data_IF_900382152438
#
_entry.id   IF_900382152438
#
_cell.length_a   1.000
_cell.length_b   1.000
_cell.length_c   1.000
_cell.angle_alpha   90.00
_cell.angle_beta   90.00
_cell.angle_gamma   90.00
#
_symmetry.space_group_name_H-M   'P 1'
#
loop_
_entity.id
_entity.type
_entity.pdbx_description
1 polymer ?
#
# COMPACT_ATOMS: atom_id res chain seq x y z
N UNK A 1 -15.17 40.63 -9.82
CA UNK A 1 -15.47 38.92 -9.67
C UNK A 1 -14.13 38.27 -9.79
N UNK A 2 -13.53 38.12 -8.91
CA UNK A 2 -12.13 37.09 -9.20
C UNK A 2 -12.44 35.95 -9.29
N UNK A 3 -12.30 35.32 -10.45
CA UNK A 3 -12.10 33.58 -10.44
C UNK A 3 -11.01 33.08 -9.58
N UNK A 4 -11.35 32.19 -9.04
CA UNK A 4 -10.29 31.78 -8.18
C UNK A 4 -9.50 31.03 -8.95
N UNK A 5 -8.80 30.64 -9.41
CA UNK A 5 -8.60 29.48 -10.63
C UNK A 5 -7.70 28.42 -9.48
N UNK A 6 -8.62 26.93 -9.16
CA UNK A 6 -8.66 26.00 -8.17
C UNK A 6 -7.35 25.55 -9.29
N UNK A 7 -5.60 25.35 -8.87
CA UNK A 7 -4.67 24.78 -9.77
C UNK A 7 -5.65 23.43 -9.48
N UNK A 8 -5.64 22.62 -10.70
CA UNK A 8 -5.80 21.42 -11.10
C UNK A 8 -4.14 20.89 -10.46
N UNK A 9 -3.97 20.38 -9.40
CA UNK A 9 -2.72 19.51 -8.77
C UNK A 9 -2.47 18.25 -8.91
N UNK A 10 -2.65 17.91 -10.19
CA UNK A 10 -2.17 16.55 -10.65
C UNK A 10 -0.78 16.74 -10.06
N UNK A 11 -0.64 15.43 -9.25
CA UNK A 11 0.61 15.16 -8.68
C UNK A 11 1.98 14.90 -9.67
N UNK A 12 2.68 15.89 -9.95
CA UNK A 12 3.85 15.45 -11.39
C UNK A 12 4.82 14.29 -10.90
N UNK A 13 4.76 13.95 -9.42
CA UNK A 13 5.77 12.79 -8.86
C UNK A 13 4.94 11.54 -9.01
N UNK A 14 4.11 11.62 -8.59
CA UNK A 14 2.68 10.44 -8.33
C UNK A 14 2.08 9.71 -9.38
N UNK A 15 2.62 9.38 -10.51
CA UNK A 15 2.23 8.88 -11.39
C UNK A 15 1.85 7.87 -11.73
N UNK A 16 2.37 6.53 -11.49
CA UNK A 16 2.40 5.17 -11.37
C UNK A 16 1.32 4.69 -11.07
N UNK A 17 0.43 3.74 -11.85
CA UNK A 17 -0.84 3.10 -10.71
C UNK A 17 -0.52 2.24 -10.27
N UNK A 18 -0.64 1.61 -8.83
CA UNK A 18 -0.73 0.24 -8.20
C UNK A 18 -2.00 -0.17 -7.86
N UNK A 19 -2.21 -1.72 -8.33
CA UNK A 19 -3.18 -2.24 -8.34
C UNK A 19 -3.33 -3.01 -7.02
N UNK A 20 -4.45 -2.80 -6.08
CA UNK A 20 -4.77 -4.14 -4.99
C UNK A 20 -5.70 -5.12 -5.40
N UNK A 21 -4.92 -6.32 -5.33
CA UNK A 21 -5.43 -7.93 -5.50
C UNK A 21 -6.00 -8.24 -4.04
N UNK A 22 -6.98 -9.16 -4.15
CA UNK A 22 -6.96 -9.69 -2.90
C UNK A 22 -7.14 -11.22 -3.01
N UNK A 23 -6.05 -11.71 -2.22
CA UNK A 23 -5.54 -13.03 -2.14
C UNK A 23 -6.88 -14.05 -1.89
N UNK A 24 -7.49 -14.99 -2.70
CA UNK A 24 -8.70 -16.03 -2.25
C UNK A 24 -8.17 -16.93 -1.76
N UNK A 25 -7.30 -17.25 -1.18
CA UNK A 25 -7.10 -18.27 -0.30
C UNK A 25 -6.95 -17.84 1.03
N UNK A 26 -6.74 -16.66 1.09
CA UNK A 26 -6.99 -15.67 2.32
C UNK A 26 -6.92 -14.62 2.15
N UNK A 27 -8.76 -14.75 2.94
CA UNK A 27 -9.01 -13.54 3.18
C UNK A 27 -8.92 -12.54 4.22
N UNK A 28 -8.44 -11.22 3.69
CA UNK A 28 -8.61 -10.20 4.64
C UNK A 28 -6.61 -10.14 4.22
N UNK A 29 -6.07 -10.72 3.08
CA UNK A 29 -4.84 -10.77 2.58
C UNK A 29 -4.89 -9.79 1.02
N UNK A 30 -3.93 -9.31 1.22
CA UNK A 30 -3.87 -8.31 -0.34
C UNK A 30 -2.18 -7.68 -0.55
N UNK A 31 -2.17 -7.70 -1.83
CA UNK A 31 -0.91 -7.55 -2.84
C UNK A 31 -0.87 -6.25 -3.57
N UNK A 32 -0.14 -5.20 -3.12
CA UNK A 32 -0.25 -3.82 -4.08
C UNK A 32 0.98 -4.06 -5.46
N UNK A 33 0.27 -3.71 -6.16
CA UNK A 33 1.61 -3.91 -7.42
C UNK A 33 1.78 -3.09 -8.84
N UNK A 34 2.77 -2.93 -9.01
CA UNK A 34 2.83 -1.78 -9.92
C UNK A 34 2.55 -2.53 -11.74
N UNK A 35 2.39 -1.50 -12.48
CA UNK A 35 1.53 -1.98 -13.78
C UNK A 35 2.39 -3.41 -14.54
N UNK A 36 3.42 -3.45 -14.28
CA UNK A 36 4.16 -4.72 -15.29
C UNK A 36 4.17 -6.10 -14.34
N UNK A 37 4.05 -5.81 -13.11
CA UNK A 37 3.46 -7.18 -12.46
C UNK A 37 2.38 -7.21 -12.46
N UNK A 38 1.84 -6.02 -12.29
CA UNK A 38 0.10 -6.28 -12.53
C UNK A 38 -0.75 -7.54 -13.56
N UNK A 39 0.37 -7.08 -14.75
CA UNK A 39 0.02 -7.54 -15.93
C UNK A 39 0.19 -9.39 -15.71
N UNK A 40 1.62 -9.58 -15.09
CA UNK A 40 1.67 -10.74 -14.32
C UNK A 40 1.03 -11.28 -13.58
N UNK A 41 0.58 -11.10 -12.66
CA UNK A 41 -0.36 -11.64 -11.67
C UNK A 41 -1.88 -12.20 -12.17
N UNK A 42 -2.14 -11.24 -12.87
CA UNK A 42 -3.18 -11.42 -13.85
C UNK A 42 -3.02 -13.15 -14.58
N UNK A 43 -2.26 -13.02 -15.59
CA UNK A 43 -1.55 -14.16 -16.52
C UNK A 43 -1.34 -15.50 -15.86
N UNK A 44 -0.91 -15.64 -14.38
CA UNK A 44 0.38 -16.43 -13.97
C UNK A 44 -0.32 -16.95 -12.43
N UNK A 45 -0.86 -16.11 -11.70
CA UNK A 45 -1.43 -16.11 -10.83
C UNK A 45 -3.11 -16.10 -10.24
N UNK A 46 -3.96 -16.75 -11.16
CA UNK A 46 -5.53 -17.14 -10.83
C UNK A 46 -6.39 -17.20 -9.55
N UNK A 47 -5.11 -17.19 -8.23
CA UNK A 47 -5.87 -16.90 -6.99
C UNK A 47 -5.86 -15.44 -6.40
N UNK A 48 -5.43 -14.62 -7.08
CA UNK A 48 -5.13 -13.32 -6.84
C UNK A 48 -6.49 -12.46 -7.51
N UNK A 49 -7.21 -12.33 -7.05
CA UNK A 49 -8.65 -11.66 -7.26
C UNK A 49 -8.48 -9.70 -7.72
N UNK A 50 -8.10 -9.22 -8.67
CA UNK A 50 -8.15 -7.95 -8.60
C UNK A 50 -9.26 -6.94 -8.24
N UNK A 51 -8.85 -6.12 -7.60
CA UNK A 51 -9.81 -5.33 -7.15
C UNK A 51 -10.07 -3.79 -7.88
N UNK A 52 -9.04 -3.41 -8.45
CA UNK A 52 -8.26 -2.34 -8.79
C UNK A 52 -7.76 -1.44 -8.80
N UNK A 53 -7.12 -0.21 -9.52
CA UNK A 53 -6.43 1.05 -8.88
C UNK A 53 -6.41 0.93 -7.40
N UNK A 54 -5.67 0.72 -6.78
CA UNK A 54 -5.59 1.83 -5.54
C UNK A 54 -5.11 3.23 -5.03
N UNK A 55 -4.01 3.71 -5.48
CA UNK A 55 -3.91 4.89 -5.44
C UNK A 55 -2.53 4.82 -6.72
N UNK A 56 -1.89 6.08 -6.83
CA UNK A 56 -0.63 6.06 -7.77
C UNK A 56 0.01 6.43 -6.88
N UNK A 57 1.65 6.61 -7.15
CA UNK A 57 2.85 6.48 -6.13
C UNK A 57 3.53 6.37 -6.98
N UNK A 58 5.11 6.89 -7.15
CA UNK A 58 6.23 7.29 -7.78
C UNK A 58 7.20 5.68 -7.64
N UNK A 59 7.89 5.58 -8.58
CA UNK A 59 8.72 4.39 -9.15
C UNK A 59 10.14 4.84 -9.10
N UNK A 60 10.72 6.36 -8.83
CA UNK A 60 11.98 6.76 -8.96
C UNK A 60 11.99 7.62 -7.43
N UNK A 61 13.17 7.56 -7.20
CA UNK A 61 13.75 8.61 -5.75
C UNK A 61 13.46 10.38 -5.90
N UNK A 62 12.83 10.89 -5.12
CA UNK A 62 12.82 12.14 -5.35
C UNK A 62 13.11 12.81 -3.94
N UNK A 63 13.87 13.84 -3.06
CA UNK A 63 13.84 14.40 -1.85
C UNK A 63 12.85 14.00 -0.91
N UNK A 64 11.85 14.82 -1.76
CA UNK A 64 10.09 14.99 -0.96
C UNK A 64 9.06 13.34 -0.60
N UNK A 65 9.83 12.68 -1.23
CA UNK A 65 9.28 11.40 -0.93
C UNK A 65 10.18 9.82 -0.15
N UNK A 66 9.82 9.45 0.29
CA UNK A 66 9.72 8.22 1.28
C UNK A 66 9.59 6.74 0.70
N UNK A 67 10.82 5.96 0.53
CA UNK A 67 10.52 4.38 -0.19
C UNK A 67 9.52 3.89 0.80
N UNK A 68 8.74 3.23 0.42
CA UNK A 68 8.36 2.13 1.29
C UNK A 68 9.01 0.33 0.01
N UNK A 69 9.39 -0.39 0.81
CA UNK A 69 10.19 -1.96 0.57
C UNK A 69 8.97 -2.73 0.89
N UNK A 70 9.13 -3.95 0.03
CA UNK A 70 7.84 -4.90 0.05
C UNK A 70 9.03 -6.07 0.54
N UNK A 71 8.16 -6.63 1.88
CA UNK A 71 8.45 -8.22 2.13
C UNK A 71 7.50 -9.08 1.89
N UNK A 72 7.95 -10.57 1.63
CA UNK A 72 7.08 -11.61 1.62
C UNK A 72 7.13 -12.58 2.61
N UNK A 73 5.77 -12.64 3.47
CA UNK A 73 6.23 -13.78 4.44
C UNK A 73 6.34 -15.20 3.84
N UNK A 74 7.13 -16.24 4.16
CA UNK A 74 7.87 -17.18 3.89
C UNK A 74 6.58 -17.88 4.83
N UNK A 75 6.59 -17.96 5.65
CA UNK A 75 5.58 -18.71 7.17
C UNK A 75 4.20 -18.82 6.33
N UNK A 76 3.69 -17.94 5.39
CA UNK A 76 2.66 -18.04 5.07
C UNK A 76 2.32 -17.18 3.62
N UNK A 77 2.23 -18.18 2.31
CA UNK A 77 2.57 -17.42 1.12
C UNK A 77 1.54 -17.10 0.72
N UNK A 78 1.74 -16.00 -0.26
CA UNK A 78 0.75 -15.27 -1.14
C UNK A 78 0.95 -13.99 -0.03
N UNK A 79 1.33 -14.15 1.06
CA UNK A 79 0.83 -13.09 2.17
C UNK A 79 2.32 -11.93 2.07
N UNK A 80 2.17 -10.90 1.98
CA UNK A 80 2.80 -8.82 1.61
C UNK A 80 2.91 -8.46 2.47
N UNK A 81 3.61 -7.59 2.98
CA UNK A 81 4.07 -6.43 3.82
C UNK A 81 4.99 -5.04 2.82
N UNK A 82 4.36 -4.64 3.49
CA UNK A 82 4.87 -3.32 2.66
C UNK A 82 5.27 -2.13 4.08
N UNK A 83 6.35 -1.32 3.99
CA UNK A 83 6.89 -0.96 5.38
C UNK A 83 7.74 0.55 4.87
N UNK A 84 8.24 1.55 5.49
CA UNK A 84 8.64 2.43 5.53
C UNK A 84 10.22 2.13 5.54
N UNK A 85 10.95 2.90 5.27
CA UNK A 85 12.81 2.13 5.06
C UNK A 85 13.07 2.08 6.63
N UNK A 86 12.35 2.64 8.01
CA UNK A 86 12.53 2.73 8.96
C UNK A 86 12.37 1.82 9.57
N UNK A 87 11.18 1.03 9.65
CA UNK A 87 10.58 -0.02 9.81
C UNK A 87 10.99 -1.07 9.13
N UNK A 88 11.61 -1.07 7.81
CA UNK A 88 12.29 -2.14 6.75
C UNK A 88 13.63 -2.41 7.90
N UNK A 89 14.37 -1.42 8.21
CA UNK A 89 15.12 -1.79 9.04
C UNK A 89 14.90 -2.82 10.51
N UNK A 90 13.83 -2.65 10.78
CA UNK A 90 13.71 -3.58 12.06
C UNK A 90 12.69 -4.74 11.59
N UNK A 91 12.48 -5.05 10.64
CA UNK A 91 11.80 -5.87 10.28
C UNK A 91 13.52 -7.37 9.70
N UNK A 92 14.19 -6.42 9.08
CA UNK A 92 15.12 -7.39 8.01
C UNK A 92 16.29 -7.72 9.97
N UNK A 93 16.30 -7.21 10.82
CA UNK A 93 16.75 -7.30 12.09
C UNK A 93 15.93 -8.47 13.00
N UNK A 94 14.74 -8.79 13.19
CA UNK A 94 13.72 -9.17 13.86
C UNK A 94 12.92 -9.99 13.62
N UNK A 95 12.81 -10.34 11.85
CA UNK A 95 11.53 -10.89 11.44
C UNK A 95 12.17 -11.70 10.46
N UNK A 96 12.93 -12.71 10.21
CA UNK A 96 13.83 -13.81 9.85
C UNK A 96 12.52 -14.28 8.44
N UNK A 97 11.10 -14.28 8.80
CA UNK A 97 10.39 -15.23 8.34
C UNK A 97 9.72 -13.93 6.75
N UNK A 98 10.12 -12.94 7.00
CA UNK A 98 9.58 -11.45 5.99
C UNK A 98 10.97 -11.55 5.42
N UNK A 99 11.02 -12.15 3.99
CA UNK A 99 12.23 -12.08 2.99
C UNK A 99 11.42 -10.43 2.26
N UNK A 100 12.59 -9.65 2.21
CA UNK A 100 12.37 -8.24 1.18
C UNK A 100 12.70 -8.77 -0.03
N UNK A 101 12.03 -8.29 -0.88
CA UNK A 101 11.55 -7.41 -2.28
C UNK A 101 12.63 -6.52 -3.06
N UNK A 102 12.70 -6.01 -2.18
CA UNK A 102 13.25 -4.13 -2.56
C UNK A 102 12.23 -3.68 -2.78
N UNK A 103 12.22 -2.30 -3.16
CA UNK A 103 11.61 -0.89 -2.83
C UNK A 103 10.11 -1.40 -3.85
N UNK A 104 9.21 -1.32 -3.33
CA UNK A 104 7.68 -1.23 -3.87
C UNK A 104 7.43 -0.32 -4.98
N UNK A 105 7.46 1.16 -4.03
CA UNK A 105 7.75 2.05 -4.62
C UNK A 105 7.83 3.42 -3.64
N UNK A 106 7.48 4.91 -4.16
CA UNK A 106 8.13 6.03 -3.31
C UNK A 106 6.61 6.63 -3.10
N UNK A 107 6.49 7.37 -1.82
CA UNK A 107 5.24 8.14 -1.64
C UNK A 107 5.30 9.35 -0.59
N UNK A 108 4.57 10.27 -0.35
CA UNK A 108 5.10 11.84 0.35
C UNK A 108 4.90 10.67 1.63
N UNK A 109 5.26 11.60 2.80
CA UNK A 109 5.45 11.36 4.17
C UNK A 109 3.99 11.39 4.61
N UNK A 110 3.17 10.45 5.82
CA UNK A 110 2.12 10.53 6.05
C UNK A 110 1.90 12.17 6.90
N UNK A 111 2.68 12.81 6.65
CA UNK A 111 2.67 14.21 7.47
C UNK A 111 2.86 15.15 6.39
N UNK A 112 3.01 14.65 5.21
CA UNK A 112 3.55 16.08 4.12
C UNK A 112 2.53 17.03 3.83
N UNK A 113 1.27 16.73 3.76
CA UNK A 113 -0.05 17.51 2.95
C UNK A 113 0.12 17.79 2.06
N UNK A 114 0.64 17.08 1.26
CA UNK A 114 1.01 16.84 -0.36
C UNK A 114 0.20 16.03 -1.15
N UNK A 115 -0.55 15.00 -0.68
CA UNK A 115 -1.33 13.79 -1.12
C UNK A 115 -3.03 13.43 -0.28
N UNK A 116 -3.19 12.52 -0.70
CA UNK A 116 -4.17 11.65 0.37
C UNK A 116 -3.93 10.94 0.61
N UNK A 117 -4.62 10.62 2.21
CA UNK A 117 -4.34 9.43 3.33
C UNK A 117 -4.46 8.12 2.50
N UNK A 118 -3.41 7.31 3.11
CA UNK A 118 -3.94 5.96 3.19
C UNK A 118 -2.75 5.57 4.63
N UNK A 119 -4.36 4.84 4.61
CA UNK A 119 -4.61 4.41 6.36
C UNK A 119 -3.84 2.94 5.90
N UNK A 120 -2.83 2.22 6.88
CA UNK A 120 -2.44 1.14 7.14
C UNK A 120 -3.49 0.20 8.32
N UNK A 121 -4.18 -0.77 8.07
CA UNK A 121 -4.73 -1.69 9.22
C UNK A 121 -3.94 -3.14 9.04
N UNK A 122 -3.79 -3.64 10.19
CA UNK A 122 -3.52 -5.35 10.68
C UNK A 122 -4.63 -5.59 10.32
N UNK A 123 -5.00 -6.64 9.82
CA UNK A 123 -5.34 -8.14 10.25
C UNK A 123 -5.09 -8.79 11.33
N UNK A 124 -5.97 -8.67 12.84
CA UNK A 124 -5.58 -9.38 13.84
C UNK A 124 -5.81 -11.20 14.00
N UNK A 125 -7.19 -11.54 13.06
CA UNK A 125 -7.04 -12.92 12.80
C UNK A 125 -5.71 -13.68 12.27
N UNK A 126 -5.07 -12.59 11.43
CA UNK A 126 -3.97 -13.08 10.85
C UNK A 126 -2.74 -12.20 10.84
N UNK A 127 -1.78 -12.34 11.45
CA UNK A 127 -0.88 -12.18 12.04
C UNK A 127 0.03 -11.54 10.95
N UNK A 128 0.52 -10.23 10.72
CA UNK A 128 1.46 -10.59 9.80
C UNK A 128 0.83 -9.99 8.20
N UNK A 129 -0.25 -9.69 8.14
CA UNK A 129 -1.38 -9.22 6.67
C UNK A 129 -1.57 -7.82 7.16
N UNK A 130 -1.44 -6.79 6.25
CA UNK A 130 -1.81 -5.40 6.10
C UNK A 130 -2.43 -5.33 4.72
N UNK A 131 -3.27 -4.05 5.08
CA UNK A 131 -4.52 -3.81 4.25
C UNK A 131 -3.87 -2.15 4.16
N UNK A 132 -3.28 -1.26 3.13
CA UNK A 132 -3.85 -0.10 2.78
C UNK A 132 -5.47 0.29 2.25
N UNK A 133 -6.14 1.62 2.71
CA UNK A 133 -6.92 2.11 2.61
C UNK A 133 -7.24 3.41 2.68
N UNK A 134 -8.36 4.11 1.47
CA UNK A 134 -8.07 5.41 1.43
C UNK A 134 -9.28 5.86 2.21
N UNK A 135 -9.67 7.15 2.65
CA UNK A 135 -10.46 7.60 3.92
C UNK A 135 -11.45 6.76 4.11
N UNK A 136 -12.58 6.77 3.10
CA UNK A 136 -13.89 6.12 2.81
C UNK A 136 -13.96 4.99 3.38
N UNK A 137 -12.97 4.17 2.83
CA UNK A 137 -12.86 2.52 3.27
C UNK A 137 -12.20 2.21 4.70
N UNK A 138 -11.39 3.26 5.08
CA UNK A 138 -11.10 3.08 6.21
C UNK A 138 -12.22 3.57 7.37
N UNK A 139 -13.32 4.21 7.21
CA UNK A 139 -14.62 4.59 7.90
C UNK A 139 -15.52 3.45 7.67
N UNK A 140 -15.41 2.65 6.55
CA UNK A 140 -16.37 1.24 6.78
C UNK A 140 -15.76 0.51 7.12
N UNK A 141 -14.18 0.10 7.25
CA UNK A 141 -13.82 -1.30 8.13
C UNK A 141 -14.11 -0.79 9.31
N UNK A 142 -13.73 0.34 10.00
CA UNK A 142 -13.29 1.04 11.44
C UNK A 142 -15.43 -0.04 11.96
N UNK A 143 -16.31 0.50 10.84
CA UNK A 143 -17.44 0.81 11.38
C UNK A 143 -17.86 -1.27 11.08
N UNK A 144 -17.19 -2.05 10.55
CA UNK A 144 -18.15 -3.42 9.67
C UNK A 144 -17.25 -4.56 9.89
N UNK A 145 -15.48 -4.12 10.48
CA UNK A 145 -14.85 -5.38 10.50
C UNK A 145 -13.69 -5.28 11.85
N UNK A 146 -13.89 -5.63 12.95
CA UNK A 146 -13.52 -5.34 13.91
C UNK A 146 -12.06 -6.12 14.36
N UNK A 147 -12.03 -6.99 13.56
CA UNK A 147 -10.27 -7.72 13.02
C UNK A 147 -9.38 -7.23 12.89
N UNK A 148 -9.87 -5.94 11.63
CA UNK A 148 -9.19 -4.42 11.34
C UNK A 148 -8.41 -3.97 12.63
N UNK A 149 -7.40 -3.56 12.88
CA UNK A 149 -6.75 -2.92 13.49
C UNK A 149 -5.90 -1.85 12.88
N UNK A 150 -6.81 -0.48 13.22
CA UNK A 150 -6.41 0.80 12.16
C UNK A 150 -4.76 0.80 12.93
N UNK A 151 -3.49 1.44 12.34
CA UNK A 151 -2.85 1.55 12.72
C UNK A 151 -1.92 3.07 12.60
N UNK A 152 -2.74 3.89 11.60
CA UNK A 152 -2.94 4.88 11.30
C UNK A 152 -2.94 5.61 9.55
N UNK A 153 -2.09 6.57 9.44
CA UNK A 153 -1.85 6.85 8.45
C UNK A 153 -0.44 6.37 7.66
N UNK A 154 -0.13 6.23 6.76
CA UNK A 154 0.85 5.12 6.36
C UNK A 154 1.86 6.11 5.31
N UNK A 155 1.24 6.48 4.67
CA UNK A 155 1.78 7.66 3.15
C UNK A 155 0.74 8.48 2.95
N UNK A 156 0.89 9.65 1.89
CA UNK A 156 0.24 10.21 1.14
C UNK A 156 0.48 9.96 -0.16
N UNK A 157 -0.72 10.07 -0.93
CA UNK A 157 -0.77 9.45 -2.28
C UNK A 157 -1.71 10.16 -3.29
N UNK A 158 -1.55 10.16 -4.56
CA UNK A 158 -2.13 10.25 -5.44
C UNK A 158 -3.44 9.15 -6.05
N UNK A 159 -4.87 9.60 -6.26
CA UNK A 159 -5.72 9.01 -6.36
C UNK A 159 -6.11 8.75 -8.04
#
# INVERSE_FOLDING_TARGET
>A
MSITNVPDTSDELLTTPFTRFQNKDRTGTYLFAGPQETQSILQNFPNFRLEGTAFKAAVQPNDDLIRFNRFQNTSVPGTYFFAGETESQSIRQNFPNFKEEGIAFYAYDGNASKGVDFYRFQNTEQPGTYLFVGQQERDSILANFPQFRLEGVAFEAAV
#
